data_IF_292179945380
#
_entry.id   IF_292179945380
#
_cell.length_a   1.000
_cell.length_b   1.000
_cell.length_c   1.000
_cell.angle_alpha   90.00
_cell.angle_beta   90.00
_cell.angle_gamma   90.00
#
_symmetry.space_group_name_H-M   'P 1'
#
loop_
_entity.id
_entity.type
_entity.pdbx_description
1 polymer ?
#
# COMPACT_ATOMS: atom_id res chain seq x y z
N UNK A 1 -25.24 14.61 17.50
CA UNK A 1 -23.68 13.68 17.77
C UNK A 1 -23.85 12.69 18.19
N UNK A 2 -25.15 12.16 19.29
CA UNK A 2 -25.16 10.58 19.51
C UNK A 2 -24.65 9.34 18.41
N UNK A 3 -25.40 9.55 17.24
CA UNK A 3 -25.40 9.09 16.16
C UNK A 3 -23.93 8.76 15.85
N UNK A 4 -23.08 9.60 15.42
CA UNK A 4 -21.80 9.57 14.96
C UNK A 4 -20.88 8.95 16.02
N UNK A 5 -21.04 9.22 17.15
CA UNK A 5 -20.34 8.68 18.87
C UNK A 5 -20.68 7.21 18.41
N UNK A 6 -21.98 6.47 18.21
CA UNK A 6 -22.56 5.10 18.45
C UNK A 6 -21.74 4.46 16.44
N UNK A 7 -21.69 5.10 15.99
CA UNK A 7 -21.48 4.93 14.21
C UNK A 7 -20.18 4.23 14.60
N UNK A 8 -18.97 5.73 15.23
CA UNK A 8 -17.13 5.40 15.28
C UNK A 8 -17.19 4.22 16.44
N UNK A 9 -18.16 3.95 17.43
CA UNK A 9 -17.80 2.96 18.03
C UNK A 9 -18.21 1.48 17.71
N UNK A 10 -19.17 1.79 16.23
CA UNK A 10 -19.21 -0.11 16.06
C UNK A 10 -18.32 0.01 15.06
N UNK A 11 -17.64 0.98 14.12
CA UNK A 11 -16.52 0.40 13.05
C UNK A 11 -15.37 0.66 14.05
N UNK A 12 -14.57 1.42 15.09
CA UNK A 12 -13.77 1.18 15.89
C UNK A 12 -13.58 -0.69 16.28
N UNK A 13 -15.03 -1.00 16.79
CA UNK A 13 -15.20 -2.35 16.96
C UNK A 13 -14.43 -3.39 16.13
N UNK A 14 -15.44 -2.99 14.87
CA UNK A 14 -15.10 -4.12 13.53
C UNK A 14 -13.41 -4.04 13.15
N UNK A 15 -13.01 -2.85 12.82
CA UNK A 15 -11.60 -2.33 12.55
C UNK A 15 -10.46 -3.51 13.31
N UNK A 16 -10.64 -3.29 15.04
CA UNK A 16 -10.00 -3.57 16.08
C UNK A 16 -10.01 -5.39 15.38
N UNK A 17 -11.56 -6.04 15.30
CA UNK A 17 -11.75 -7.44 15.53
C UNK A 17 -10.73 -7.87 14.38
N UNK A 18 -11.20 -6.96 13.18
CA UNK A 18 -10.22 -7.42 11.66
C UNK A 18 -8.54 -7.56 11.76
N UNK A 19 -8.41 -6.42 12.52
CA UNK A 19 -7.00 -6.62 12.70
C UNK A 19 -5.97 -8.00 13.91
N UNK A 20 -7.34 -7.89 15.19
CA UNK A 20 -6.94 -8.96 15.75
C UNK A 20 -7.10 -10.63 15.22
N UNK A 21 -8.02 -10.61 14.51
CA UNK A 21 -8.32 -11.98 13.89
C UNK A 21 -7.45 -12.10 12.81
N UNK A 22 -6.65 -11.14 11.42
CA UNK A 22 -6.03 -11.39 10.60
C UNK A 22 -4.36 -11.43 11.38
N UNK A 23 -4.18 -10.71 12.30
CA UNK A 23 -2.85 -11.20 13.05
C UNK A 23 -2.49 -12.25 14.07
N UNK A 24 -3.90 -13.46 14.27
CA UNK A 24 -3.93 -14.57 14.61
C UNK A 24 -3.55 -15.57 13.32
N UNK A 25 -3.96 -15.52 12.35
CA UNK A 25 -3.99 -16.44 11.31
C UNK A 25 -2.63 -15.87 9.91
N UNK A 26 -2.63 -14.16 10.12
CA UNK A 26 -1.74 -14.19 9.49
C UNK A 26 -0.31 -15.32 9.16
N UNK A 27 0.71 -15.34 9.86
CA UNK A 27 1.82 -16.70 10.20
C UNK A 27 1.33 -17.21 9.43
N UNK A 28 -0.17 -18.25 9.22
CA UNK A 28 -0.04 -19.31 8.53
C UNK A 28 -0.74 -19.22 7.29
N UNK A 29 -1.15 -18.06 6.71
CA UNK A 29 -1.74 -17.58 5.27
C UNK A 29 -0.88 -17.85 4.32
N UNK A 30 -0.52 -17.93 2.90
CA UNK A 30 0.11 -18.16 1.80
C UNK A 30 0.33 -16.03 1.90
N UNK A 31 0.75 -15.86 0.18
CA UNK A 31 1.01 -14.45 0.39
C UNK A 31 -0.19 -13.70 -0.46
N UNK A 32 -1.27 -14.65 -1.04
CA UNK A 32 -2.40 -14.73 -1.83
C UNK A 32 -3.37 -13.97 -0.66
N UNK A 33 -3.58 -14.95 0.07
CA UNK A 33 -4.50 -14.48 0.98
C UNK A 33 -4.07 -13.42 2.13
N UNK A 34 -3.15 -13.39 2.04
CA UNK A 34 -2.42 -11.95 3.31
C UNK A 34 -2.78 -10.98 2.68
N UNK A 35 -2.27 -10.64 1.42
CA UNK A 35 -3.15 -9.67 0.57
C UNK A 35 -4.58 -9.40 0.41
N UNK A 36 -5.23 -10.39 0.19
CA UNK A 36 -6.42 -10.59 0.06
C UNK A 36 -7.27 -10.05 1.51
N UNK A 37 -6.98 -10.80 2.67
CA UNK A 37 -7.51 -10.30 4.13
C UNK A 37 -7.13 -8.93 4.47
N UNK A 38 -5.96 -8.68 3.88
CA UNK A 38 -5.49 -7.00 4.42
C UNK A 38 -6.05 -6.26 3.25
N UNK A 39 -6.26 -6.33 2.03
CA UNK A 39 -7.34 -5.33 1.41
C UNK A 39 -8.63 -5.51 2.05
N UNK A 40 -9.55 -6.32 2.57
CA UNK A 40 -10.89 -6.41 3.19
C UNK A 40 -10.11 -5.51 4.42
N UNK A 41 -9.35 -5.36 5.39
CA UNK A 41 -8.99 -4.83 6.36
C UNK A 41 -9.03 -3.07 5.84
N UNK A 42 -7.89 -3.12 5.05
CA UNK A 42 -7.70 -1.68 4.01
C UNK A 42 -8.86 -0.88 4.13
N UNK A 43 -10.01 -2.01 3.48
CA UNK A 43 -11.36 -0.66 2.87
C UNK A 43 -12.32 -0.52 4.17
N UNK A 44 -12.04 -1.53 5.60
CA UNK A 44 -12.29 -1.27 6.95
C UNK A 44 -12.28 -0.13 7.24
N UNK A 45 -10.71 0.52 7.10
CA UNK A 45 -10.00 1.50 7.42
C UNK A 45 -9.91 2.47 6.67
N UNK A 46 -10.40 2.81 6.03
CA UNK A 46 -11.10 3.84 4.80
C UNK A 46 -12.65 3.89 5.61
N UNK A 47 -13.30 3.42 6.50
CA UNK A 47 -14.04 3.46 7.01
C UNK A 47 -14.28 4.47 7.83
N UNK A 48 -13.29 3.71 8.64
CA UNK A 48 -12.71 4.22 10.09
C UNK A 48 -12.48 5.67 9.61
N UNK A 49 -11.37 5.79 8.57
CA UNK A 49 -10.63 7.44 8.84
C UNK A 49 -11.85 8.59 8.33
N UNK A 50 -13.22 7.88 7.65
CA UNK A 50 -13.99 8.82 7.44
C UNK A 50 -14.83 9.47 8.71
N UNK A 51 -14.68 8.48 9.36
CA UNK A 51 -15.47 8.58 10.55
C UNK A 51 -14.99 9.84 11.88
N UNK A 52 -13.92 9.03 11.33
CA UNK A 52 -12.93 9.72 12.64
C UNK A 52 -12.53 10.73 12.27
N UNK A 53 -12.52 11.67 10.84
CA UNK A 53 -12.23 13.04 10.85
C UNK A 53 -12.92 13.51 10.77
N UNK A 54 -14.33 12.92 10.69
CA UNK A 54 -15.98 13.76 10.54
C UNK A 54 -16.17 13.58 12.20
N UNK A 55 -15.93 12.88 13.04
CA UNK A 55 -15.46 12.94 14.11
C UNK A 55 -14.93 14.20 14.86
N UNK A 56 -13.60 13.86 14.81
CA UNK A 56 -12.43 15.42 14.78
C UNK A 56 -13.29 16.86 14.39
N UNK A 57 -14.13 16.64 13.40
CA UNK A 57 -14.51 18.05 12.84
C UNK A 57 -15.68 18.64 14.14
N UNK A 58 -16.75 17.60 14.08
CA UNK A 58 -17.86 17.70 15.46
C UNK A 58 -17.43 17.96 16.91
N UNK A 59 -16.21 17.62 17.62
CA UNK A 59 -15.60 17.10 18.49
C UNK A 59 -15.52 18.38 19.57
N UNK A 60 -15.29 19.40 18.76
CA UNK A 60 -15.37 20.83 19.34
C UNK A 60 -16.06 21.73 20.08
N UNK A 61 -17.37 20.95 20.29
CA UNK A 61 -18.50 21.30 21.47
C UNK A 61 -18.57 20.38 22.35
N UNK A 62 -17.53 19.49 22.78
CA UNK A 62 -17.13 18.79 23.84
C UNK A 62 -16.56 20.09 24.98
N UNK A 63 -17.29 20.65 25.77
CA UNK A 63 -16.96 21.46 27.07
C UNK A 63 -16.11 20.88 28.13
N UNK A 64 -15.80 19.51 28.06
CA UNK A 64 -14.50 19.23 29.09
C UNK A 64 -13.34 19.05 28.33
N UNK A 65 -12.20 19.86 28.86
CA UNK A 65 -10.74 20.22 27.87
C UNK A 65 -10.11 18.69 27.83
N UNK A 66 -10.12 17.81 29.19
CA UNK A 66 -9.66 16.37 29.07
C UNK A 66 -10.34 15.29 28.35
N UNK A 67 -11.72 15.51 28.89
CA UNK A 67 -12.38 14.51 27.61
C UNK A 67 -12.23 14.61 26.12
N UNK A 68 -12.29 16.48 25.94
CA UNK A 68 -11.93 16.67 24.30
C UNK A 68 -10.30 15.95 24.10
N UNK A 69 -9.44 16.16 24.94
CA UNK A 69 -8.15 15.60 25.00
C UNK A 69 -7.95 14.04 24.53
N UNK A 70 -8.54 13.76 25.73
CA UNK A 70 -8.88 11.86 25.41
C UNK A 70 -9.08 11.60 23.99
N UNK A 71 -10.28 12.08 23.46
CA UNK A 71 -11.32 11.58 22.49
C UNK A 71 -10.47 11.81 21.07
N UNK A 72 -9.91 13.01 21.18
CA UNK A 72 -8.40 13.18 20.06
C UNK A 72 -7.60 12.33 20.30
N UNK A 73 -6.86 12.49 21.19
CA UNK A 73 -5.53 11.17 21.15
C UNK A 73 -5.99 9.92 20.49
N UNK A 74 -7.57 9.32 21.52
CA UNK A 74 -7.80 8.10 20.57
C UNK A 74 -8.29 8.18 19.38
N UNK A 75 -9.02 9.68 18.68
CA UNK A 75 -8.84 9.52 17.12
C UNK A 75 -7.67 9.37 16.51
N UNK A 76 -6.57 9.72 16.87
CA UNK A 76 -5.05 10.23 15.90
C UNK A 76 -4.77 8.04 15.89
N UNK A 77 -4.90 8.10 17.51
CA UNK A 77 -4.44 6.63 17.92
C UNK A 77 -5.29 5.63 16.19
N UNK A 78 -6.40 5.70 16.33
CA UNK A 78 -7.13 4.77 14.79
C UNK A 78 -6.58 5.15 13.21
N UNK A 79 -6.12 6.43 13.08
CA UNK A 79 -5.83 6.93 11.94
C UNK A 79 -4.04 6.90 11.45
N UNK A 80 -3.52 6.40 12.60
CA UNK A 80 -2.21 5.96 12.72
C UNK A 80 -2.02 4.57 12.20
N UNK A 81 -3.01 3.76 13.23
CA UNK A 81 -3.52 2.26 12.86
C UNK A 81 -3.90 1.76 11.48
N UNK A 82 -4.56 2.56 11.02
CA UNK A 82 -5.12 2.82 9.64
C UNK A 82 -4.17 3.07 8.29
N UNK A 83 -3.60 3.75 8.93
CA UNK A 83 -2.70 4.32 7.76
C UNK A 83 -1.14 3.39 7.45
N UNK A 84 -0.90 2.59 8.86
CA UNK A 84 0.22 1.69 9.26
C UNK A 84 -0.28 0.20 8.15
N UNK A 85 -1.45 0.07 8.39
CA UNK A 85 -1.84 -0.85 7.50
C UNK A 85 -2.19 -0.87 6.35
N UNK A 86 -2.23 0.61 5.57
CA UNK A 86 -2.38 0.63 4.19
C UNK A 86 -0.99 0.46 3.37
N UNK A 87 0.02 0.67 4.41
CA UNK A 87 1.44 0.90 3.63
C UNK A 87 2.14 -0.45 4.26
N UNK A 88 1.41 -1.21 5.14
CA UNK A 88 1.68 -2.87 4.89
C UNK A 88 0.81 -3.74 3.60
N UNK A 89 -0.26 -3.45 3.16
CA UNK A 89 -0.97 -3.38 1.97
C UNK A 89 0.01 -3.28 0.86
N UNK A 90 0.57 -2.25 0.72
CA UNK A 90 1.17 -1.56 -0.34
C UNK A 90 2.44 -2.57 -0.43
N UNK A 91 3.28 -2.52 0.33
CA UNK A 91 4.83 -3.55 0.93
C UNK A 91 4.03 -4.95 0.14
N UNK A 92 2.97 -5.78 0.93
CA UNK A 92 2.92 -6.79 0.17
C UNK A 92 2.30 -6.89 -1.49
N UNK A 93 1.79 -5.93 -1.90
CA UNK A 93 1.53 -6.12 -3.06
C UNK A 93 2.60 -6.16 -4.17
N UNK A 94 3.75 -5.05 -3.61
CA UNK A 94 4.82 -4.92 -4.73
C UNK A 94 5.37 -6.01 -4.49
N UNK A 95 5.66 -7.07 -3.42
CA UNK A 95 6.10 -8.42 -3.19
C UNK A 95 5.32 -9.36 -3.85
N UNK A 96 3.78 -8.89 -4.39
CA UNK A 96 3.47 -10.35 -4.83
C UNK A 96 3.79 -9.88 -6.58
N UNK A 97 3.85 -8.94 -6.89
CA UNK A 97 4.33 -8.26 -8.31
C UNK A 97 5.33 -8.85 -8.40
N UNK A 98 6.64 -8.55 -8.09
CA UNK A 98 7.96 -9.14 -7.93
C UNK A 98 8.37 -10.42 -8.21
N UNK A 99 7.31 -11.50 -7.55
CA UNK A 99 7.04 -12.73 -7.89
C UNK A 99 6.41 -13.38 -8.70
N UNK A 100 5.41 -12.50 -9.20
CA UNK A 100 4.93 -13.23 -10.29
C UNK A 100 5.56 -13.16 -11.84
N UNK A 101 6.61 -11.98 -11.63
CA UNK A 101 7.65 -11.36 -12.40
C UNK A 101 8.61 -11.75 -11.83
N UNK A 102 9.67 -12.78 -11.84
CA UNK A 102 10.53 -13.08 -12.81
C UNK A 102 11.17 -12.13 -13.16
N UNK A 103 12.67 -11.27 -12.99
CA UNK A 103 13.01 -10.57 -14.30
C UNK A 103 13.79 -11.33 -14.68
N UNK A 104 13.25 -11.71 -15.96
CA UNK A 104 14.17 -12.53 -16.95
C UNK A 104 15.66 -11.85 -16.95
N UNK A 105 16.67 -12.85 -16.28
CA UNK A 105 18.20 -12.52 -15.98
C UNK A 105 18.55 -12.23 -17.77
N UNK A 106 19.03 -10.92 -18.18
CA UNK A 106 19.71 -10.80 -19.20
C UNK A 106 20.92 -10.71 -19.37
N UNK A 107 21.35 -12.23 -18.66
CA UNK A 107 22.67 -12.70 -18.74
C UNK A 107 22.68 -13.80 -19.99
N UNK A 108 22.19 -13.27 -21.42
CA UNK A 108 22.30 -13.93 -22.54
C UNK A 108 23.65 -12.85 -23.10
N UNK A 109 24.75 -13.32 -23.16
CA UNK A 109 25.87 -12.90 -23.72
C UNK A 109 25.21 -12.15 -25.02
N UNK A 110 25.07 -10.74 -25.34
CA UNK A 110 25.63 -10.15 -26.40
C UNK A 110 26.64 -10.22 -27.13
N UNK A 111 26.29 -10.84 -28.42
CA UNK A 111 26.83 -11.02 -29.72
C UNK A 111 27.73 -9.78 -29.58
N UNK A 112 29.52 -9.69 -29.66
CA UNK A 112 30.18 -8.90 -29.99
C UNK A 112 29.42 -8.20 -31.01
N UNK A 113 29.63 -6.60 -31.37
CA UNK A 113 29.82 -5.60 -32.29
C UNK A 113 30.60 -6.40 -33.52
N UNK A 114 30.25 -6.76 -34.56
CA UNK A 114 30.99 -6.92 -36.40
C UNK A 114 31.22 -5.46 -36.49
N UNK A 115 32.83 -5.74 -36.17
CA UNK A 115 33.07 -4.26 -36.97
C UNK A 115 33.49 -4.76 -38.83
N UNK A 116 32.77 -4.24 -39.15
CA UNK A 116 32.76 -3.73 -40.96
C UNK A 116 33.77 -3.27 -41.31
N UNK A 117 35.18 -3.94 -41.66
CA UNK A 117 36.37 -2.96 -42.11
C UNK A 117 36.20 -3.01 -43.76
N UNK A 118 36.10 -2.13 -44.24
CA UNK A 118 35.16 -1.71 -45.44
C UNK A 118 36.58 -0.85 -45.63
N UNK A 119 37.69 -1.55 -46.75
CA UNK A 119 38.69 -1.24 -47.22
C UNK A 119 38.17 -0.54 -48.71
N UNK A 120 38.02 0.99 -48.74
CA UNK A 120 37.52 1.74 -49.64
C UNK A 120 39.02 1.24 -50.71
N UNK A 121 38.23 0.63 -51.79
CA UNK A 121 39.35 0.72 -53.32
C UNK A 121 38.91 1.77 -53.64
N UNK A 122 40.02 2.64 -54.31
CA UNK A 122 39.42 3.87 -55.30
C UNK A 122 39.82 3.30 -56.87
N UNK A 123 38.89 3.50 -57.36
CA UNK A 123 38.79 3.36 -59.39
C UNK A 123 39.09 4.13 -59.65
N UNK A 124 41.24 3.93 -60.70
CA UNK A 124 41.34 4.60 -61.36
C UNK A 124 40.94 4.67 -63.02
N UNK A 125 41.06 5.78 -63.38
CA UNK A 125 40.87 6.41 -65.16
C UNK A 125 40.74 4.95 -66.17
N UNK A 126 39.84 5.54 -66.55
CA UNK A 126 40.27 5.77 -67.98
C UNK A 126 39.77 6.30 -69.07
N UNK A 127 39.70 7.06 -70.36
CA UNK A 127 39.43 7.84 -71.03
C UNK A 127 39.22 6.97 -72.37
N UNK A 128 37.95 7.33 -73.24
CA UNK A 128 37.86 8.20 -74.56
C UNK A 128 37.47 9.02 -74.57
#
# INVERSE_FOLDING_TARGET
MEDLKRERTQYRRMFTKACNEFEKVSKDLGLDERVEKLQVIAEKALLILACEESCKKHIFEEADKTKLEKELDEIEVYLYRARILRKKLEKLNLEQVCKSNPVLDESSPVPSPIFSNTHNKVPHLHKT
#
